data_IF_486704087894
#
_entry.id   IF_486704087894
#
_cell.length_a   1.000
_cell.length_b   1.000
_cell.length_c   1.000
_cell.angle_alpha   90.00
_cell.angle_beta   90.00
_cell.angle_gamma   90.00
#
_symmetry.space_group_name_H-M   'P 1'
#
loop_
_entity.id
_entity.type
_entity.pdbx_description
1 polymer ?
#
# COMPACT_ATOMS: atom_id res chain seq x y z
N UNK A 1 35.23 21.21 -39.28
CA UNK A 1 34.95 20.79 -40.36
C UNK A 1 36.44 20.31 -40.88
N UNK A 2 37.60 20.56 -40.82
CA UNK A 2 38.70 19.56 -41.75
C UNK A 2 39.25 18.07 -41.07
N UNK A 3 39.39 18.16 -39.98
CA UNK A 3 39.22 16.65 -39.49
C UNK A 3 38.70 15.83 -39.20
N UNK A 4 37.24 16.00 -39.95
CA UNK A 4 36.40 15.15 -39.39
C UNK A 4 35.32 15.13 -40.67
N UNK A 5 35.33 15.07 -41.72
CA UNK A 5 34.72 16.11 -43.13
C UNK A 5 33.51 15.16 -43.37
N UNK A 6 33.66 13.57 -42.99
CA UNK A 6 32.51 12.85 -43.21
C UNK A 6 31.25 13.18 -41.78
N UNK A 7 31.75 13.39 -40.55
CA UNK A 7 30.94 13.19 -39.84
C UNK A 7 30.13 14.75 -39.61
N UNK A 8 30.91 15.85 -40.22
CA UNK A 8 30.52 16.97 -40.71
C UNK A 8 29.28 17.43 -41.71
N UNK A 9 29.66 16.36 -42.58
CA UNK A 9 28.50 16.13 -43.71
C UNK A 9 27.09 15.67 -43.14
N UNK A 10 26.97 14.64 -42.51
CA UNK A 10 25.93 14.24 -41.70
C UNK A 10 25.51 15.14 -40.63
N UNK A 11 26.36 15.73 -40.32
CA UNK A 11 25.98 16.67 -39.12
C UNK A 11 24.77 17.70 -39.63
N UNK A 12 25.63 18.13 -41.03
CA UNK A 12 24.91 19.17 -41.95
C UNK A 12 23.46 19.07 -42.03
N UNK A 13 23.44 17.90 -43.19
CA UNK A 13 22.07 17.05 -43.51
C UNK A 13 21.38 16.78 -42.17
N UNK A 14 21.96 16.44 -41.22
CA UNK A 14 20.89 16.46 -40.26
C UNK A 14 20.31 17.51 -39.65
N UNK A 15 21.28 18.99 -39.35
CA UNK A 15 21.17 20.18 -39.34
C UNK A 15 20.11 20.47 -40.42
N UNK A 16 19.93 20.65 -41.66
CA UNK A 16 18.90 20.92 -42.71
C UNK A 16 17.98 20.14 -42.72
N UNK A 17 17.84 18.94 -42.36
CA UNK A 17 16.39 18.28 -41.80
C UNK A 17 15.92 18.65 -40.73
N UNK A 18 16.70 19.15 -39.55
CA UNK A 18 15.99 19.10 -38.13
C UNK A 18 15.57 20.89 -37.92
N UNK A 19 16.02 21.61 -38.83
CA UNK A 19 15.80 23.27 -38.84
C UNK A 19 14.30 22.78 -40.04
N UNK A 20 14.86 22.46 -40.86
CA UNK A 20 13.47 22.46 -41.68
C UNK A 20 13.75 23.05 -42.36
N UNK A 21 14.66 23.09 -43.41
CA UNK A 21 15.52 24.23 -44.52
C UNK A 21 15.04 23.31 -45.77
N UNK A 22 14.57 23.57 -46.92
CA UNK A 22 14.44 23.31 -48.45
C UNK A 22 15.74 22.89 -49.05
N UNK A 23 16.07 21.61 -49.07
CA UNK A 23 14.87 20.68 -50.09
C UNK A 23 14.96 19.44 -49.13
N UNK A 24 15.19 19.67 -47.51
CA UNK A 24 15.13 18.35 -47.03
C UNK A 24 13.85 17.96 -45.83
N UNK A 25 13.75 16.77 -45.59
CA UNK A 25 12.20 16.17 -45.41
C UNK A 25 11.88 17.14 -44.13
N UNK A 26 12.52 17.36 -43.21
CA UNK A 26 11.85 18.02 -42.01
C UNK A 26 11.08 19.59 -42.51
N UNK A 27 11.33 20.24 -43.86
CA UNK A 27 10.76 21.29 -44.17
C UNK A 27 9.24 21.09 -44.27
N UNK A 28 9.07 19.86 -45.19
CA UNK A 28 7.68 19.07 -45.77
C UNK A 28 6.68 19.36 -44.39
N UNK A 29 7.81 18.10 -42.87
CA UNK A 29 6.84 18.01 -42.26
C UNK A 29 6.45 19.57 -41.30
N UNK A 30 7.26 20.33 -41.29
CA UNK A 30 7.31 21.52 -40.77
C UNK A 30 6.03 22.54 -41.22
N UNK A 31 5.90 22.35 -42.21
CA UNK A 31 4.78 23.00 -43.62
C UNK A 31 3.58 21.98 -43.27
N UNK A 32 3.41 20.56 -42.90
CA UNK A 32 2.28 19.91 -42.92
C UNK A 32 1.37 20.24 -41.20
N UNK A 33 2.93 20.43 -40.48
CA UNK A 33 2.77 20.11 -38.88
C UNK A 33 1.74 22.36 -39.14
N UNK A 34 2.21 23.15 -39.70
CA UNK A 34 1.60 24.55 -39.92
C UNK A 34 -0.12 24.21 -40.73
N UNK A 35 -0.38 23.58 -41.54
CA UNK A 35 -1.47 23.57 -42.03
C UNK A 35 -2.19 22.69 -40.97
N UNK A 36 -2.04 22.21 -40.30
CA UNK A 36 -3.00 21.15 -39.79
C UNK A 36 -3.17 22.04 -38.08
N UNK A 37 -2.15 22.38 -37.46
CA UNK A 37 -2.25 23.38 -36.92
C UNK A 37 -3.06 24.42 -36.99
N UNK A 38 -3.56 24.47 -37.84
CA UNK A 38 -4.46 26.21 -38.83
C UNK A 38 -5.81 25.79 -38.91
N UNK A 39 -5.54 24.49 -39.09
CA UNK A 39 -7.21 24.08 -38.88
C UNK A 39 -7.88 23.75 -38.60
N UNK A 40 -7.20 23.72 -36.87
CA UNK A 40 -7.08 22.39 -35.61
C UNK A 40 -7.95 23.64 -34.94
N UNK A 41 -9.21 24.54 -35.78
CA UNK A 41 -10.10 25.64 -34.74
C UNK A 41 -10.87 24.61 -33.78
N UNK A 42 -11.60 25.59 -32.39
CA UNK A 42 -11.02 26.89 -32.36
C UNK A 42 -9.44 27.31 -31.71
N UNK A 43 -8.54 25.89 -31.25
CA UNK A 43 -7.68 26.10 -30.66
C UNK A 43 -6.47 26.53 -31.71
N UNK A 44 -6.50 26.72 -32.75
CA UNK A 44 -5.66 26.98 -33.67
C UNK A 44 -4.63 28.27 -34.00
N UNK A 45 -4.85 28.74 -33.43
CA UNK A 45 -3.56 30.51 -33.16
C UNK A 45 -3.08 29.52 -31.94
N UNK A 46 -3.45 28.89 -30.38
CA UNK A 46 -2.62 28.60 -29.28
C UNK A 46 -1.78 27.41 -29.87
N UNK A 47 -2.41 26.62 -30.78
CA UNK A 47 -1.57 25.80 -31.39
C UNK A 47 -0.06 25.85 -32.49
N UNK A 48 -0.73 26.73 -33.09
CA UNK A 48 0.22 27.04 -34.29
C UNK A 48 1.08 28.10 -33.40
N UNK A 49 0.95 28.65 -32.56
CA UNK A 49 2.19 29.73 -31.86
C UNK A 49 2.99 28.95 -31.34
N UNK A 50 2.61 27.49 -30.29
CA UNK A 50 3.26 26.77 -30.05
C UNK A 50 4.35 25.71 -30.28
N UNK A 51 3.67 25.42 -31.71
CA UNK A 51 4.22 25.00 -32.82
C UNK A 51 5.57 25.70 -33.06
N UNK A 52 5.45 27.56 -33.76
CA UNK A 52 6.10 27.66 -33.86
C UNK A 52 7.02 28.32 -33.23
N UNK A 53 7.37 28.78 -31.87
CA UNK A 53 8.30 28.53 -30.58
C UNK A 53 9.04 27.59 -30.66
N UNK A 54 8.25 26.08 -30.50
CA UNK A 54 8.89 24.90 -30.56
C UNK A 54 9.62 24.80 -31.89
N UNK A 55 9.37 25.27 -33.04
CA UNK A 55 10.60 24.48 -34.07
C UNK A 55 11.75 25.46 -33.84
N UNK A 56 11.54 27.19 -33.65
CA UNK A 56 11.77 27.92 -33.66
C UNK A 56 13.29 27.34 -32.82
N UNK A 57 12.86 26.85 -31.69
CA UNK A 57 13.47 26.43 -30.57
C UNK A 57 14.39 25.14 -31.42
N UNK A 58 13.57 24.45 -32.08
CA UNK A 58 14.91 23.21 -33.08
C UNK A 58 15.40 23.88 -33.73
N UNK A 59 15.31 25.21 -34.50
CA UNK A 59 16.00 25.35 -35.24
C UNK A 59 17.25 26.00 -35.04
N UNK A 60 17.19 26.26 -33.53
CA UNK A 60 18.45 27.11 -32.91
C UNK A 60 19.15 26.18 -32.31
N UNK A 61 18.57 25.13 -32.08
CA UNK A 61 19.14 23.56 -31.20
C UNK A 61 19.90 23.05 -32.05
N UNK A 62 19.24 22.88 -33.69
CA UNK A 62 19.90 21.85 -34.61
C UNK A 62 21.57 23.00 -35.07
N UNK A 63 21.18 24.49 -35.11
CA UNK A 63 22.98 24.69 -35.47
C UNK A 63 23.65 24.70 -33.99
N UNK A 64 23.56 24.71 -32.97
CA UNK A 64 23.70 24.66 -31.73
C UNK A 64 24.90 23.45 -31.77
N UNK A 65 23.87 22.31 -32.22
CA UNK A 65 24.36 20.93 -32.15
C UNK A 65 25.15 20.58 -33.43
N UNK A 66 24.88 20.64 -34.60
CA UNK A 66 24.48 19.96 -35.92
C UNK A 66 25.89 21.04 -36.74
N UNK A 67 25.32 22.28 -36.32
CA UNK A 67 26.53 23.43 -37.02
C UNK A 67 27.90 24.06 -36.40
N UNK A 68 27.71 24.24 -34.65
CA UNK A 68 28.91 24.64 -34.46
C UNK A 68 30.05 24.34 -33.92
N UNK A 69 29.95 23.05 -33.78
CA UNK A 69 31.03 21.92 -33.25
C UNK A 69 31.92 21.85 -34.63
N UNK A 70 31.29 22.27 -35.84
CA UNK A 70 32.56 21.90 -36.95
C UNK A 70 32.57 23.15 -37.30
N UNK A 71 32.21 24.24 -36.88
CA UNK A 71 32.50 25.91 -37.43
C UNK A 71 32.89 26.67 -36.18
N UNK A 72 33.99 26.90 -36.37
CA UNK A 72 34.59 27.72 -35.35
C UNK A 72 36.61 27.88 -34.95
N UNK A 73 37.07 28.16 -34.42
CA UNK A 73 38.36 27.93 -33.65
C UNK A 73 38.08 26.81 -32.97
N UNK A 74 39.02 26.10 -33.41
CA UNK A 74 39.10 24.38 -31.89
C UNK A 74 39.55 25.12 -31.20
N UNK A 75 38.99 24.67 -30.17
CA UNK A 75 39.13 24.87 -28.56
C UNK A 75 39.88 23.36 -28.08
N UNK A 76 40.62 23.50 -26.82
CA UNK A 76 41.55 22.06 -26.58
C UNK A 76 40.62 21.57 -26.10
N UNK A 77 41.05 20.02 -26.45
CA UNK A 77 40.05 18.94 -26.33
C UNK A 77 41.34 17.86 -25.70
N UNK A 78 40.82 17.00 -24.62
CA UNK A 78 41.52 16.10 -24.23
C UNK A 78 42.05 15.12 -24.99
N UNK A 79 41.96 14.73 -26.40
CA UNK A 79 42.96 13.79 -27.08
C UNK A 79 42.44 15.32 -28.82
N UNK A 80 42.71 14.77 -29.60
CA UNK A 80 43.12 15.23 -31.21
C UNK A 80 41.87 14.90 -31.66
N UNK A 81 41.40 15.83 -32.39
CA UNK A 81 40.06 14.95 -33.38
C UNK A 81 40.96 14.03 -34.51
N UNK A 82 40.36 13.24 -34.89
CA UNK A 82 41.01 11.84 -36.08
C UNK A 82 39.54 11.92 -36.83
N UNK A 83 39.37 11.46 -37.84
CA UNK A 83 38.31 10.80 -38.59
C UNK A 83 37.85 9.33 -38.48
N UNK A 84 36.62 9.09 -37.87
CA UNK A 84 35.92 8.15 -37.78
C UNK A 84 36.40 6.80 -38.29
N UNK A 85 36.33 5.95 -37.41
CA UNK A 85 36.32 4.25 -38.78
C UNK A 85 34.99 4.49 -39.37
N UNK A 86 35.11 3.89 -40.80
CA UNK A 86 34.38 3.77 -41.79
C UNK A 86 32.82 3.13 -41.20
N UNK A 87 32.66 2.36 -39.99
CA UNK A 87 31.83 1.74 -39.39
C UNK A 87 30.51 3.04 -38.42
N UNK A 88 31.26 4.00 -38.38
CA UNK A 88 30.94 4.21 -37.56
C UNK A 88 29.93 5.56 -37.93
N UNK A 89 31.31 6.41 -39.19
CA UNK A 89 30.38 7.33 -40.06
C UNK A 89 28.99 6.99 -41.15
N UNK A 90 29.31 6.20 -41.28
CA UNK A 90 28.02 5.17 -42.36
C UNK A 90 26.77 5.24 -42.08
N UNK A 91 26.33 4.49 -40.66
CA UNK A 91 25.23 4.61 -40.51
C UNK A 91 24.54 6.20 -40.48
N UNK A 92 25.11 6.75 -39.84
CA UNK A 92 24.48 8.66 -39.59
C UNK A 92 24.71 9.43 -40.86
N UNK A 93 25.50 8.99 -42.03
CA UNK A 93 25.50 9.55 -43.48
C UNK A 93 24.57 9.14 -43.94
N UNK A 94 24.13 7.21 -43.99
CA UNK A 94 23.17 6.97 -44.72
C UNK A 94 22.15 7.09 -44.15
N UNK A 95 21.51 7.43 -42.53
CA UNK A 95 20.76 8.24 -42.47
C UNK A 95 19.98 9.56 -42.47
N UNK A 96 21.32 10.54 -42.81
CA UNK A 96 21.05 12.11 -43.25
C UNK A 96 21.17 11.71 -44.50
N UNK A 97 21.37 10.68 -45.75
CA UNK A 97 21.65 10.93 -47.14
C UNK A 97 20.01 10.60 -47.42
N UNK A 98 19.51 9.57 -46.55
CA UNK A 98 17.92 8.82 -47.06
C UNK A 98 17.24 10.10 -46.56
N UNK A 99 17.43 10.72 -45.56
CA UNK A 99 16.22 11.99 -44.66
C UNK A 99 16.44 13.34 -46.17
N UNK A 100 17.72 12.96 -46.95
CA UNK A 100 17.34 14.38 -47.99
C UNK A 100 16.80 14.08 -49.33
N UNK A 101 17.01 12.21 -50.06
CA UNK A 101 16.25 11.97 -50.60
C UNK A 101 14.89 12.08 -50.32
N UNK A 102 14.48 11.47 -49.16
CA UNK A 102 12.68 11.53 -48.81
C UNK A 102 12.42 13.16 -48.59
N UNK A 103 13.26 13.98 -48.99
CA UNK A 103 12.57 15.50 -48.99
C UNK A 103 12.97 16.13 -50.95
N UNK A 104 13.93 15.20 -51.31
CA UNK A 104 13.87 15.45 -52.81
C UNK A 104 12.62 15.28 -53.53
N UNK A 105 12.04 13.73 -53.37
CA UNK A 105 11.63 12.89 -53.86
C UNK A 105 10.26 12.64 -52.96
N UNK A 106 9.72 13.35 -52.22
CA UNK A 106 8.47 13.08 -50.74
C UNK A 106 7.07 12.32 -51.23
N UNK A 107 6.64 12.12 -52.81
CA UNK A 107 5.92 11.51 -52.93
C UNK A 107 6.11 10.20 -53.27
N UNK A 108 7.42 9.72 -53.86
CA UNK A 108 7.91 8.04 -54.17
C UNK A 108 8.23 7.70 -53.01
N UNK A 109 8.99 8.27 -51.99
CA UNK A 109 9.61 7.60 -50.47
C UNK A 109 8.91 7.67 -49.28
N UNK A 110 7.62 8.93 -49.01
CA UNK A 110 7.68 9.54 -48.02
C UNK A 110 5.80 8.97 -48.09
N UNK A 111 5.46 9.55 -48.96
CA UNK A 111 3.80 9.89 -49.19
C UNK A 111 3.68 8.19 -49.65
N UNK A 112 4.19 7.22 -49.84
CA UNK A 112 3.29 6.03 -49.56
C UNK A 112 3.18 5.32 -48.03
N UNK A 113 4.43 5.48 -47.48
CA UNK A 113 4.53 5.29 -46.32
C UNK A 113 3.69 5.99 -45.30
N UNK A 114 3.67 7.47 -45.01
CA UNK A 114 2.87 8.43 -44.19
C UNK A 114 1.12 8.02 -44.46
N UNK A 115 1.08 7.83 -46.27
CA UNK A 115 -0.24 7.87 -46.79
C UNK A 115 -1.03 6.25 -45.60
N UNK A 116 -0.08 5.12 -45.97
CA UNK A 116 -0.40 3.84 -45.33
C UNK A 116 -0.74 3.84 -43.66
N UNK A 117 0.44 4.72 -42.98
CA UNK A 117 0.23 4.78 -41.59
C UNK A 117 -1.33 5.91 -41.28
N UNK A 118 -1.26 6.97 -42.20
CA UNK A 118 -2.40 7.75 -41.49
C UNK A 118 -3.97 7.05 -41.94
N UNK A 119 -3.96 6.21 -42.79
CA UNK A 119 -5.08 5.29 -43.02
C UNK A 119 -5.42 4.45 -42.17
N UNK A 120 -4.17 3.66 -41.26
CA UNK A 120 -4.42 2.70 -40.48
C UNK A 120 -5.05 3.21 -39.41
N UNK A 121 -4.43 4.88 -38.66
CA UNK A 121 -4.51 5.01 -37.60
C UNK A 121 -6.05 6.24 -37.66
N UNK A 122 -6.60 6.74 -38.91
CA UNK A 122 -7.53 7.12 -39.04
C UNK A 122 -9.13 6.39 -39.58
N UNK A 123 -8.83 5.09 -39.94
CA UNK A 123 -9.92 4.17 -40.28
C UNK A 123 -10.07 4.86 -41.59
N UNK A 124 -9.91 5.82 -42.76
CA UNK A 124 -10.74 5.93 -43.55
C UNK A 124 -9.63 6.36 -44.99
N UNK A 125 -9.94 6.47 -45.78
CA UNK A 125 -9.41 6.53 -47.16
C UNK A 125 -8.93 7.82 -47.60
N UNK A 126 -7.75 8.63 -46.52
CA UNK A 126 -6.86 10.10 -46.25
C UNK A 126 -5.85 9.94 -47.76
N UNK A 127 -5.94 10.87 -48.81
CA UNK A 127 -4.81 11.13 -50.35
C UNK A 127 -3.84 12.14 -49.50
N UNK A 128 -2.76 11.54 -49.20
CA UNK A 128 -1.36 12.57 -48.98
C UNK A 128 -1.02 13.03 -50.02
N UNK A 129 -1.26 14.47 -49.87
CA UNK A 129 0.04 14.93 -50.89
C UNK A 129 1.28 15.92 -50.02
N UNK A 130 2.17 15.50 -50.55
CA UNK A 130 3.93 16.17 -50.14
C UNK A 130 4.58 16.54 -51.46
N UNK A 131 4.10 18.50 -51.55
CA UNK A 131 5.02 18.76 -52.55
C UNK A 131 5.90 19.59 -51.39
N UNK A 132 6.99 19.88 -52.65
CA UNK A 132 8.58 20.41 -51.55
C UNK A 132 8.00 22.09 -52.24
N UNK A 133 7.39 22.21 -52.70
CA UNK A 133 7.03 23.81 -53.05
C UNK A 133 5.23 23.51 -53.43
N UNK A 134 4.72 25.06 -52.49
CA UNK A 134 2.94 25.06 -52.09
C UNK A 134 2.79 26.05 -52.60
N UNK A 135 3.92 27.06 -53.54
CA UNK A 135 3.69 28.49 -54.05
C UNK A 135 3.96 29.19 -53.08
N UNK A 136 2.95 30.76 -53.01
CA UNK A 136 3.41 31.64 -52.05
C UNK A 136 1.82 31.41 -51.01
N UNK A 137 2.18 30.32 -49.91
CA UNK A 137 0.83 30.64 -49.24
C UNK A 137 1.47 30.67 -47.70
N UNK A 138 0.42 30.97 -46.91
CA UNK A 138 0.46 31.22 -45.29
C UNK A 138 1.41 30.14 -44.13
N UNK A 139 1.71 29.29 -45.13
CA UNK A 139 2.34 27.84 -44.33
C UNK A 139 4.04 28.42 -44.41
N UNK A 140 4.61 28.99 -45.90
CA UNK A 140 5.80 29.19 -46.29
C UNK A 140 6.32 30.79 -45.25
N UNK A 141 5.05 31.49 -45.35
CA UNK A 141 5.08 32.72 -44.19
C UNK A 141 5.57 32.45 -43.18
N UNK A 142 4.80 31.42 -42.33
CA UNK A 142 5.28 30.73 -40.87
C UNK A 142 6.64 29.95 -41.08
N UNK A 143 6.81 28.81 -41.83
CA UNK A 143 7.90 28.71 -42.32
C UNK A 143 9.18 29.02 -42.43
N UNK A 144 9.37 30.47 -43.00
CA UNK A 144 10.38 31.31 -43.07
C UNK A 144 10.40 32.58 -41.75
N UNK A 145 9.10 32.65 -41.07
CA UNK A 145 9.42 33.27 -39.51
C UNK A 145 9.85 32.21 -38.78
N UNK A 146 10.18 31.10 -39.01
CA UNK A 146 10.14 30.03 -37.94
C UNK A 146 11.66 30.14 -38.42
N UNK A 147 12.39 29.70 -39.10
CA UNK A 147 13.64 30.00 -39.71
C UNK A 147 14.06 31.27 -39.15
N UNK A 148 13.65 32.28 -39.69
CA UNK A 148 13.82 34.18 -39.28
C UNK A 148 14.20 33.88 -37.77
N UNK A 149 13.25 33.59 -36.58
CA UNK A 149 13.26 33.08 -35.48
C UNK A 149 14.43 32.86 -34.85
N UNK A 150 14.41 31.23 -35.29
CA UNK A 150 15.45 30.36 -34.81
C UNK A 150 17.04 30.79 -35.29
N UNK A 151 17.25 31.31 -36.18
CA UNK A 151 18.40 31.87 -36.80
C UNK A 151 18.86 33.30 -35.53
N UNK A 152 17.91 34.08 -35.35
CA UNK A 152 18.27 34.92 -34.18
C UNK A 152 18.34 34.36 -33.09
N UNK A 153 17.20 33.23 -32.40
CA UNK A 153 17.86 32.76 -31.27
C UNK A 153 19.35 32.10 -31.39
N UNK A 154 19.52 31.38 -32.58
CA UNK A 154 21.01 30.58 -32.94
C UNK A 154 22.38 32.02 -32.67
N UNK A 155 22.13 33.12 -33.58
CA UNK A 155 22.83 34.03 -33.04
C UNK A 155 23.09 34.62 -31.79
N UNK A 156 21.69 35.03 -31.28
CA UNK A 156 21.63 35.78 -29.95
C UNK A 156 21.60 34.26 -28.39
N UNK A 157 22.49 32.99 -29.02
CA UNK A 157 22.43 32.08 -27.88
C UNK A 157 22.96 32.32 -26.52
N UNK A 158 23.94 33.25 -26.44
CA UNK A 158 24.51 34.04 -25.58
C UNK A 158 24.26 34.36 -24.35
N UNK A 159 23.45 35.05 -24.55
CA UNK A 159 22.29 36.58 -23.50
C UNK A 159 21.13 34.96 -23.26
N UNK A 160 20.46 34.31 -24.48
CA UNK A 160 19.77 33.06 -24.01
C UNK A 160 19.99 32.36 -23.03
N UNK A 161 21.33 31.93 -22.86
CA UNK A 161 21.98 30.52 -21.70
C UNK A 161 21.92 31.53 -21.03
N UNK A 162 22.48 32.97 -20.83
CA UNK A 162 22.71 33.50 -19.38
C UNK A 162 20.89 33.85 -18.70
N UNK A 163 20.32 34.02 -19.51
CA UNK A 163 18.91 34.28 -19.24
C UNK A 163 18.21 32.63 -18.34
N UNK A 164 18.59 31.54 -19.52
CA UNK A 164 17.90 30.36 -18.90
C UNK A 164 18.47 29.55 -17.71
N UNK A 165 20.61 30.49 -17.33
CA UNK A 165 20.85 30.46 -16.26
C UNK A 165 20.32 30.78 -14.73
N UNK A 166 19.45 32.17 -15.00
CA UNK A 166 18.99 32.94 -13.88
C UNK A 166 17.79 32.11 -13.78
N UNK A 167 17.07 31.63 -14.46
CA UNK A 167 15.47 31.12 -14.68
C UNK A 167 16.01 29.80 -13.89
N UNK A 168 16.88 29.26 -14.07
CA UNK A 168 16.96 27.80 -13.36
C UNK A 168 16.09 27.08 -11.78
N UNK A 169 16.07 28.57 -11.40
CA UNK A 169 14.98 28.23 -10.05
C UNK A 169 13.90 27.60 -10.20
N UNK A 170 12.92 27.73 -11.16
CA UNK A 170 12.03 27.00 -12.09
C UNK A 170 12.00 25.67 -12.31
N UNK A 171 13.22 25.15 -12.14
CA UNK A 171 13.45 23.65 -11.85
C UNK A 171 13.37 23.28 -10.69
N UNK A 172 12.74 24.02 -9.62
CA UNK A 172 12.21 23.79 -8.63
C UNK A 172 10.60 23.03 -8.35
N UNK A 173 9.70 23.81 -9.76
CA UNK A 173 8.78 23.37 -9.87
C UNK A 173 8.33 22.25 -10.50
N UNK A 174 9.61 21.79 -11.36
CA UNK A 174 9.32 20.94 -12.71
C UNK A 174 9.40 19.38 -12.02
N UNK A 175 8.69 18.71 -13.38
CA UNK A 175 7.62 17.64 -13.16
C UNK A 175 8.90 16.59 -12.08
N UNK A 176 10.17 16.60 -12.32
CA UNK A 176 11.51 15.81 -11.96
C UNK A 176 11.13 15.65 -10.26
N UNK A 177 11.17 17.39 -10.22
CA UNK A 177 11.32 17.51 -8.28
C UNK A 177 9.92 17.20 -7.68
N UNK A 178 8.85 17.16 -8.48
CA UNK A 178 7.19 16.61 -7.89
C UNK A 178 7.29 15.44 -8.04
N UNK A 179 8.13 14.35 -8.98
CA UNK A 179 8.07 12.67 -8.61
C UNK A 179 8.92 12.98 -7.24
N UNK A 180 10.46 13.40 -7.14
CA UNK A 180 11.25 13.16 -5.93
C UNK A 180 10.19 13.23 -4.83
N UNK A 181 9.84 14.49 -4.52
CA UNK A 181 9.18 15.05 -3.02
C UNK A 181 7.70 13.97 -2.99
N UNK A 182 7.45 13.32 -4.05
CA UNK A 182 6.08 12.56 -3.91
C UNK A 182 6.61 11.36 -3.56
N UNK A 183 7.80 10.67 -3.86
CA UNK A 183 8.54 9.19 -3.64
C UNK A 183 8.87 9.69 -1.90
N UNK A 184 9.56 10.56 -1.86
CA UNK A 184 10.02 11.22 -0.29
C UNK A 184 8.69 11.15 0.91
N UNK A 185 7.57 11.35 0.38
CA UNK A 185 6.38 11.98 1.54
C UNK A 185 5.61 10.73 1.35
N UNK A 186 5.76 9.54 0.14
CA UNK A 186 5.57 8.57 0.44
C UNK A 186 6.00 7.58 1.12
N UNK A 187 7.07 7.26 1.09
CA UNK A 187 7.89 6.62 1.96
C UNK A 187 7.71 7.20 3.73
N UNK A 188 7.73 8.85 3.72
CA UNK A 188 7.68 9.14 5.18
C UNK A 188 6.10 8.76 5.91
N UNK A 189 4.98 8.85 4.91
CA UNK A 189 3.61 8.32 5.29
C UNK A 189 4.00 6.91 5.37
N UNK A 190 4.34 5.52 4.55
CA UNK A 190 4.39 4.44 5.26
C UNK A 190 5.40 4.22 6.51
N UNK A 191 5.81 4.72 6.68
CA UNK A 191 6.74 4.79 7.98
C UNK A 191 6.06 5.60 9.12
N UNK A 192 5.70 6.51 8.91
CA UNK A 192 4.08 6.77 10.33
C UNK A 192 3.27 6.01 10.40
N UNK A 193 2.39 5.09 9.18
CA UNK A 193 1.57 4.17 9.14
C UNK A 193 2.16 3.26 10.01
N UNK A 194 3.35 2.88 9.59
CA UNK A 194 3.74 1.23 10.27
C UNK A 194 4.42 1.75 12.10
N UNK A 195 4.88 2.95 12.37
CA UNK A 195 4.98 3.55 13.59
C UNK A 195 3.70 3.51 14.77
N UNK A 196 2.59 4.08 13.49
CA UNK A 196 1.17 4.37 14.43
C UNK A 196 0.30 2.92 14.91
N UNK A 197 0.51 2.15 13.82
CA UNK A 197 -0.16 0.34 13.83
C UNK A 197 1.07 -0.63 14.15
N UNK A 198 2.09 -0.97 13.71
CA UNK A 198 2.96 -1.57 14.65
C UNK A 198 3.62 -0.75 15.78
N UNK A 199 3.23 -0.29 16.65
CA UNK A 199 3.87 0.18 17.86
C UNK A 199 4.14 -0.16 18.67
N UNK A 200 4.27 -1.85 18.88
CA UNK A 200 5.08 -3.04 19.61
C UNK A 200 4.32 -3.22 21.33
N UNK A 201 3.17 -2.72 21.49
CA UNK A 201 2.29 -2.15 22.67
C UNK A 201 1.57 -3.02 22.31
N UNK A 202 0.81 -4.11 23.25
CA UNK A 202 0.03 -5.64 22.70
C UNK A 202 -1.07 -4.72 23.84
N UNK A 203 -1.35 -3.92 24.26
CA UNK A 203 -2.50 -3.15 24.71
C UNK A 203 -3.00 -2.55 23.50
N UNK A 204 -2.17 -1.64 22.51
CA UNK A 204 -2.92 -0.91 21.42
C UNK A 204 -3.21 -2.15 20.33
N UNK A 205 -2.75 -3.32 20.23
CA UNK A 205 -3.47 -4.56 19.46
C UNK A 205 -4.51 -4.93 19.84
N UNK A 206 -5.15 -5.05 21.30
CA UNK A 206 -5.90 -5.27 22.13
C UNK A 206 -6.76 -4.33 21.24
N UNK A 207 -6.42 -2.93 22.24
CA UNK A 207 -7.77 -1.72 21.89
C UNK A 207 -8.14 -1.70 20.15
N UNK A 208 -7.60 -2.26 19.03
CA UNK A 208 -8.22 -2.34 17.74
C UNK A 208 -8.83 -3.47 17.70
N UNK A 209 -8.36 -4.39 18.34
CA UNK A 209 -8.82 -6.01 17.67
C UNK A 209 -10.05 -5.41 18.77
N UNK A 210 -10.61 -5.10 19.78
CA UNK A 210 -12.03 -4.89 20.53
C UNK A 210 -12.67 -4.22 20.08
N UNK A 211 -12.28 -2.92 19.23
CA UNK A 211 -12.76 -1.57 18.61
C UNK A 211 -12.84 -1.85 17.16
N UNK A 212 -12.53 -2.99 16.29
CA UNK A 212 -12.27 -3.38 15.25
C UNK A 212 -14.02 -4.61 14.92
N UNK A 213 -13.78 -5.34 16.24
CA UNK A 213 -14.70 -6.45 16.28
C UNK A 213 -16.08 -5.69 17.01
N UNK A 214 -16.25 -4.64 18.01
CA UNK A 214 -17.20 -3.64 18.14
C UNK A 214 -18.19 -3.17 16.91
N UNK A 215 -17.09 -2.95 15.93
CA UNK A 215 -17.75 -2.01 14.56
C UNK A 215 -17.69 -3.01 13.87
N UNK A 216 -17.17 -4.22 13.42
CA UNK A 216 -17.71 -5.03 12.19
C UNK A 216 -19.14 -5.52 12.80
N UNK A 217 -19.32 -5.98 13.76
CA UNK A 217 -20.25 -6.67 14.33
C UNK A 217 -21.44 -5.46 14.43
N UNK A 218 -21.54 -4.62 14.51
CA UNK A 218 -22.47 -3.27 15.12
C UNK A 218 -22.86 -3.17 13.23
N UNK A 219 -21.95 -3.25 12.31
CA UNK A 219 -22.04 -2.70 11.22
C UNK A 219 -23.10 -3.98 10.13
N UNK A 220 -22.31 -5.22 10.82
CA UNK A 220 -22.97 -6.39 10.49
C UNK A 220 -24.84 -6.34 10.93
N UNK A 221 -24.28 -6.06 12.18
CA UNK A 221 -26.00 -6.05 12.83
C UNK A 221 -27.09 -4.68 11.99
N UNK A 222 -26.42 -3.43 12.07
CA UNK A 222 -26.99 -2.52 10.87
C UNK A 222 -27.33 -2.45 10.02
N UNK A 223 -26.63 -3.44 9.14
CA UNK A 223 -26.94 -4.22 7.94
C UNK A 223 -28.32 -4.82 7.62
N UNK A 224 -28.15 -6.24 8.58
CA UNK A 224 -29.12 -7.25 8.60
C UNK A 224 -29.92 -7.32 9.17
N UNK A 225 -30.18 -6.79 10.51
CA UNK A 225 -31.14 -6.47 11.55
C UNK A 225 -32.42 -5.13 11.06
N UNK A 226 -33.58 -5.67 10.78
CA UNK A 226 -34.61 -4.58 10.80
C UNK A 226 -35.07 -4.08 12.42
N UNK A 227 -34.93 -5.16 13.35
CA UNK A 227 -35.58 -5.16 14.73
C UNK A 227 -34.61 -6.22 15.91
N UNK A 228 -34.27 -5.97 16.67
CA UNK A 228 -34.00 -6.05 18.03
C UNK A 228 -34.50 -7.02 18.73
N UNK A 229 -34.88 -8.63 18.31
CA UNK A 229 -36.12 -9.39 19.41
C UNK A 229 -34.95 -9.80 20.29
N UNK A 230 -35.49 -9.33 21.74
CA UNK A 230 -34.85 -9.48 22.78
C UNK A 230 -35.72 -10.44 23.43
N UNK A 231 -35.50 -11.73 24.31
CA UNK A 231 -36.53 -12.10 25.41
C UNK A 231 -37.35 -11.23 26.62
N UNK A 232 -38.02 -11.67 26.11
CA UNK A 232 -39.06 -11.27 26.92
C UNK A 232 -40.25 -11.54 28.37
N UNK A 233 -39.43 -13.50 27.93
CA UNK A 233 -39.89 -14.12 28.98
C UNK A 233 -38.56 -14.45 29.82
N UNK A 234 -38.46 -14.28 31.04
CA UNK A 234 -37.00 -14.48 31.55
C UNK A 234 -37.02 -15.52 32.55
N UNK A 235 -38.17 -16.54 32.67
CA UNK A 235 -38.33 -17.26 33.63
C UNK A 235 -38.43 -17.39 35.06
N UNK A 236 -38.32 -18.43 35.63
CA UNK A 236 -38.16 -17.98 37.30
C UNK A 236 -37.09 -18.46 37.56
N UNK A 237 -36.16 -16.76 38.08
CA UNK A 237 -34.83 -16.96 38.49
C UNK A 237 -35.01 -17.20 39.74
N UNK A 238 -34.29 -18.01 40.15
CA UNK A 238 -34.29 -18.65 41.54
C UNK A 238 -32.85 -18.10 42.26
N UNK A 239 -33.42 -18.18 43.45
CA UNK A 239 -32.84 -17.42 44.58
C UNK A 239 -30.88 -17.35 44.34
N UNK A 240 -30.44 -18.83 44.28
CA UNK A 240 -29.15 -18.94 44.04
C UNK A 240 -28.62 -18.94 42.51
N UNK A 241 -29.34 -18.36 41.92
CA UNK A 241 -28.75 -18.13 40.30
C UNK A 241 -28.52 -16.76 40.89
N UNK A 242 -28.97 -15.87 41.50
CA UNK A 242 -28.78 -14.11 42.22
C UNK A 242 -27.55 -14.18 43.12
N UNK A 243 -27.42 -15.21 44.06
CA UNK A 243 -26.30 -14.73 44.85
C UNK A 243 -25.34 -15.58 43.85
N UNK A 244 -24.77 -16.21 43.36
CA UNK A 244 -24.22 -16.91 42.44
C UNK A 244 -23.55 -15.44 41.17
N UNK A 245 -24.58 -15.54 40.73
CA UNK A 245 -24.49 -14.11 39.90
C UNK A 245 -23.69 -12.95 40.68
N UNK A 246 -24.24 -12.29 41.85
CA UNK A 246 -23.78 -11.45 42.26
C UNK A 246 -22.07 -11.39 43.37
N UNK A 247 -21.98 -12.89 43.38
CA UNK A 247 -20.48 -13.53 43.95
C UNK A 247 -19.72 -13.13 42.84
N UNK A 248 -19.90 -13.32 41.30
CA UNK A 248 -19.09 -13.45 40.43
C UNK A 248 -19.01 -12.21 39.71
N UNK A 249 -19.90 -10.86 39.94
CA UNK A 249 -19.60 -9.77 39.19
C UNK A 249 -18.90 -9.02 40.73
N UNK A 250 -19.45 -9.36 41.73
CA UNK A 250 -18.34 -8.71 42.94
C UNK A 250 -17.33 -9.10 43.37
N UNK A 251 -16.49 -10.29 42.64
CA UNK A 251 -15.31 -10.92 42.61
C UNK A 251 -14.63 -10.33 41.72
N UNK A 252 -15.41 -9.89 40.17
CA UNK A 252 -14.85 -9.27 39.17
C UNK A 252 -14.18 -8.04 39.66
N UNK A 253 -15.28 -7.23 40.19
CA UNK A 253 -15.72 -6.04 40.50
C UNK A 253 -14.43 -5.45 41.26
N UNK A 254 -14.19 -6.41 42.40
CA UNK A 254 -12.67 -6.48 43.41
C UNK A 254 -11.41 -6.66 42.67
N UNK A 255 -11.19 -7.80 41.89
CA UNK A 255 -10.08 -8.06 40.83
C UNK A 255 -9.55 -6.66 40.36
N UNK A 256 -10.12 -5.72 39.63
CA UNK A 256 -9.59 -4.80 38.90
C UNK A 256 -9.45 -3.61 39.86
N UNK A 257 -10.15 -3.35 41.19
CA UNK A 257 -9.50 -2.85 42.31
C UNK A 257 -8.24 -2.86 43.15
N UNK A 258 -7.62 -4.81 42.98
CA UNK A 258 -6.80 -5.32 44.08
C UNK A 258 -5.78 -4.75 43.57
N UNK A 259 -4.29 -4.40 44.41
CA UNK A 259 -3.12 -4.28 44.22
C UNK A 259 -1.77 -5.49 44.62
N UNK A 260 -2.81 -6.56 45.22
CA UNK A 260 -2.07 -7.60 45.88
C UNK A 260 -2.33 -8.76 44.75
N UNK A 261 -0.81 -9.04 44.09
CA UNK A 261 -1.17 -9.98 42.92
C UNK A 261 -1.62 -11.63 43.34
N UNK A 262 -1.05 -11.87 44.83
CA UNK A 262 -2.23 -13.14 45.18
C UNK A 262 -3.68 -12.90 45.49
N UNK A 263 -3.66 -11.84 46.15
CA UNK A 263 -5.11 -11.85 45.91
C UNK A 263 -6.03 -11.52 44.60
N UNK A 264 -5.59 -10.94 43.63
CA UNK A 264 -6.14 -10.93 42.89
C UNK A 264 -6.14 -12.21 42.02
N UNK A 265 -5.26 -13.64 42.24
CA UNK A 265 -5.38 -15.08 41.86
C UNK A 265 -6.55 -15.16 42.70
N UNK A 266 -6.75 -15.00 44.20
CA UNK A 266 -7.32 -15.98 44.93
C UNK A 266 -8.81 -15.32 44.56
N UNK A 267 -9.32 -14.30 44.14
CA UNK A 267 -10.13 -13.76 44.12
C UNK A 267 -11.00 -14.05 42.37
N UNK A 268 -9.95 -14.59 41.91
CA UNK A 268 -10.32 -15.02 40.32
C UNK A 268 -10.32 -16.90 40.25
N UNK A 269 -9.90 -17.17 41.13
CA UNK A 269 -10.46 -18.47 42.09
C UNK A 269 -12.30 -18.32 42.17
N UNK A 270 -12.52 -17.24 43.29
CA UNK A 270 -13.83 -17.49 43.19
C UNK A 270 -14.54 -17.36 41.72
N UNK A 271 -14.45 -16.81 40.84
CA UNK A 271 -14.84 -16.86 39.77
C UNK A 271 -15.00 -18.12 38.83
N UNK A 272 -13.96 -18.58 38.94
CA UNK A 272 -14.43 -20.34 37.94
C UNK A 272 -14.85 -21.20 39.10
N UNK A 273 -14.78 -21.14 40.26
CA UNK A 273 -15.74 -22.30 41.08
C UNK A 273 -16.92 -21.66 40.97
N UNK A 274 -17.51 -20.09 40.95
CA UNK A 274 -18.84 -19.77 40.39
C UNK A 274 -19.42 -20.43 39.71
N UNK A 275 -18.31 -20.49 38.06
CA UNK A 275 -18.56 -21.02 37.07
C UNK A 275 -18.57 -22.21 37.33
N UNK A 276 -18.10 -23.03 37.89
CA UNK A 276 -18.40 -24.48 37.94
C UNK A 276 -19.61 -25.08 38.88
N UNK A 277 -19.72 -23.71 39.96
CA UNK A 277 -21.11 -24.21 40.48
C UNK A 277 -22.42 -23.84 39.79
N UNK A 278 -22.31 -23.01 38.43
CA UNK A 278 -23.27 -22.61 37.54
C UNK A 278 -23.62 -23.74 36.73
N UNK A 279 -22.42 -24.55 35.96
CA UNK A 279 -22.18 -25.62 35.44
C UNK A 279 -23.13 -27.03 35.91
N UNK A 280 -22.93 -27.32 37.62
CA UNK A 280 -23.30 -28.36 38.09
C UNK A 280 -24.68 -28.06 38.21
N UNK A 281 -25.48 -26.56 38.48
CA UNK A 281 -26.94 -26.42 38.39
C UNK A 281 -27.55 -26.80 37.43
N UNK A 282 -26.68 -26.14 36.18
CA UNK A 282 -27.21 -26.47 34.87
C UNK A 282 -27.25 -28.06 34.43
N UNK A 283 -27.16 -28.64 35.12
CA UNK A 283 -26.92 -30.36 34.69
C UNK A 283 -25.61 -30.68 34.27
N UNK A 284 -24.74 -30.06 34.25
CA UNK A 284 -23.15 -30.59 33.05
C UNK A 284 -22.40 -30.47 34.39
N UNK A 285 -22.40 -32.11 34.99
CA UNK A 285 -21.43 -32.31 36.00
C UNK A 285 -20.22 -32.72 35.86
N UNK A 286 -19.39 -33.03 34.35
CA UNK A 286 -18.45 -33.63 33.61
C UNK A 286 -17.28 -32.21 33.59
N UNK A 287 -18.39 -30.93 32.89
CA UNK A 287 -17.94 -29.29 32.79
C UNK A 287 -17.54 -28.90 34.13
N UNK A 288 -18.64 -29.58 35.63
CA UNK A 288 -18.24 -28.81 36.81
C UNK A 288 -17.34 -29.33 37.68
N UNK A 289 -16.97 -30.78 37.16
CA UNK A 289 -15.70 -31.48 37.35
C UNK A 289 -14.66 -30.79 37.01
N UNK A 290 -14.39 -30.91 35.66
CA UNK A 290 -12.83 -30.15 34.71
C UNK A 290 -12.61 -28.79 35.68
N UNK A 291 -13.75 -27.77 35.69
CA UNK A 291 -13.58 -26.51 35.45
C UNK A 291 -12.62 -26.46 37.37
N UNK A 292 -13.51 -27.04 38.42
CA UNK A 292 -12.92 -26.66 39.41
C UNK A 292 -11.00 -27.61 39.66
N UNK A 293 -10.99 -28.88 38.57
CA UNK A 293 -9.86 -28.92 38.53
C UNK A 293 -8.51 -28.40 37.66
N UNK A 294 -9.21 -27.42 36.47
CA UNK A 294 -9.15 -26.55 35.95
C UNK A 294 -8.77 -25.10 36.64
N UNK A 295 -9.42 -24.88 37.29
CA UNK A 295 -9.34 -23.45 38.46
C UNK A 295 -8.10 -23.73 39.66
N UNK A 296 -8.71 -24.83 40.22
CA UNK A 296 -7.28 -25.38 41.28
C UNK A 296 -5.77 -25.36 40.84
N UNK A 297 -5.45 -25.93 39.44
CA UNK A 297 -4.64 -25.72 39.38
C UNK A 297 -4.13 -24.49 38.49
N UNK A 298 -4.70 -23.84 37.59
CA UNK A 298 -4.62 -22.80 37.51
C UNK A 298 -4.17 -21.33 38.11
N UNK A 299 -4.93 -21.37 39.40
CA UNK A 299 -4.30 -20.76 41.01
C UNK A 299 -2.95 -20.83 41.48
N UNK A 300 -2.52 -22.64 41.28
CA UNK A 300 -1.37 -22.66 41.73
C UNK A 300 -0.27 -22.70 40.72
N UNK A 301 -0.35 -22.49 39.21
CA UNK A 301 0.09 -22.21 38.55
C UNK A 301 0.65 -20.41 38.22
N UNK A 302 -0.49 -19.90 38.32
CA UNK A 302 -0.16 -18.57 38.90
C UNK A 302 0.33 -17.91 40.08
N UNK A 303 0.21 -18.71 41.14
CA UNK A 303 1.18 -18.26 42.46
C UNK A 303 2.38 -18.55 41.94
N UNK A 304 2.73 -19.76 41.72
CA UNK A 304 4.41 -20.14 41.31
C UNK A 304 5.18 -19.07 40.69
N UNK A 305 4.19 -19.17 39.45
CA UNK A 305 5.11 -18.03 38.43
C UNK A 305 4.96 -16.71 38.79
N UNK A 306 3.70 -16.27 39.09
CA UNK A 306 3.65 -14.70 40.25
C UNK A 306 4.87 -14.14 41.30
N UNK A 307 4.82 -15.13 41.89
CA UNK A 307 5.23 -14.87 43.36
C UNK A 307 7.25 -15.14 42.84
N UNK A 308 7.35 -15.29 41.44
CA UNK A 308 8.99 -14.84 41.04
C UNK A 308 9.27 -13.41 40.56
N UNK A 309 8.01 -12.75 40.55
CA UNK A 309 7.43 -11.57 39.97
C UNK A 309 7.73 -10.06 40.03
N UNK A 310 8.50 -9.18 40.22
CA UNK A 310 8.28 -7.53 40.82
C UNK A 310 6.43 -6.99 40.95
N UNK A 311 6.59 -6.49 42.00
CA UNK A 311 5.23 -5.61 42.51
C UNK A 311 4.96 -4.58 41.26
N UNK A 312 3.16 -4.56 41.20
CA UNK A 312 2.68 -3.82 39.89
C UNK A 312 3.12 -2.97 39.86
N UNK A 313 3.84 -2.17 39.13
CA UNK A 313 3.98 -0.61 38.98
C UNK A 313 3.10 0.37 38.02
N UNK A 314 2.61 1.31 38.50
CA UNK A 314 1.77 2.26 38.00
C UNK A 314 2.33 2.96 37.41
N UNK A 315 2.58 2.87 35.64
CA UNK A 315 2.57 2.77 34.26
C UNK A 315 1.88 3.63 33.63
N UNK A 316 0.46 3.65 33.75
CA UNK A 316 -1.07 4.23 33.00
C UNK A 316 -0.86 5.42 33.65
N UNK A 317 -1.68 6.56 32.76
CA UNK A 317 -2.02 8.27 33.32
C UNK A 317 -3.17 7.60 33.46
N UNK A 318 -4.02 8.53 34.21
CA UNK A 318 -5.44 8.75 33.97
C UNK A 318 -6.12 8.54 32.93
N UNK A 319 -5.96 9.56 31.73
CA UNK A 319 -7.22 9.51 30.43
C UNK A 319 -6.75 8.16 29.97
N UNK A 320 -5.44 7.52 30.15
CA UNK A 320 -5.20 6.41 29.16
C UNK A 320 -6.11 5.03 30.11
N UNK A 321 -6.48 5.25 31.16
CA UNK A 321 -6.96 4.00 31.66
C UNK A 321 -8.78 4.01 31.78
N UNK A 322 -8.91 5.71 31.40
CA UNK A 322 -10.14 6.00 31.25
C UNK A 322 -10.57 5.37 29.88
N UNK A 323 -9.48 5.45 28.80
CA UNK A 323 -9.87 4.82 27.10
C UNK A 323 -9.74 3.24 27.54
N UNK A 324 -8.72 2.83 28.13
CA UNK A 324 -9.20 1.41 28.58
C UNK A 324 -10.35 0.65 28.89
N UNK A 325 -10.44 1.53 30.17
CA UNK A 325 -12.21 1.32 30.58
C UNK A 325 -13.52 1.42 29.26
N UNK A 326 -13.50 2.40 28.72
CA UNK A 326 -14.28 2.41 27.80
C UNK A 326 -14.09 1.46 26.60
N UNK A 327 -12.67 0.83 26.02
CA UNK A 327 -12.99 -0.11 25.55
C UNK A 327 -13.31 -1.23 25.69
N UNK A 328 -13.15 -1.68 26.86
CA UNK A 328 -13.65 -2.65 27.66
C UNK A 328 -15.19 -2.73 27.78
N UNK A 329 -15.89 -2.17 28.10
CA UNK A 329 -16.97 -1.55 28.15
C UNK A 329 -18.21 -1.58 27.00
N UNK A 330 -17.18 -1.52 25.62
CA UNK A 330 -17.77 -1.54 24.36
C UNK A 330 -17.90 -3.00 24.16
N UNK A 331 -16.85 -3.54 24.12
CA UNK A 331 -16.95 -5.05 24.01
C UNK A 331 -17.30 -5.65 25.26
N UNK A 332 -17.38 -5.62 26.02
CA UNK A 332 -18.48 -6.45 27.40
C UNK A 332 -19.94 -6.15 26.83
N UNK A 333 -20.26 -5.17 26.38
CA UNK A 333 -22.05 -4.59 25.88
C UNK A 333 -22.06 -5.11 24.83
N UNK A 334 -21.59 -5.49 24.10
CA UNK A 334 -21.02 -6.43 22.79
C UNK A 334 -21.65 -7.78 22.80
N UNK A 335 -20.57 -8.46 23.87
CA UNK A 335 -21.08 -9.57 23.94
C UNK A 335 -22.21 -9.50 24.95
N UNK A 336 -22.76 -8.91 25.93
CA UNK A 336 -24.30 -9.33 26.54
C UNK A 336 -25.15 -8.72 25.38
N UNK A 337 -24.96 -7.84 24.74
CA UNK A 337 -26.07 -7.64 23.41
C UNK A 337 -26.35 -8.98 22.41
N UNK A 338 -24.76 -9.60 22.23
CA UNK A 338 -24.88 -10.51 21.17
C UNK A 338 -25.73 -11.98 21.68
N UNK A 339 -25.21 -12.24 23.06
CA UNK A 339 -25.90 -13.75 24.11
C UNK A 339 -27.01 -13.05 24.04
N UNK A 340 -27.79 -11.92 24.58
CA UNK A 340 -29.17 -11.96 24.58
C UNK A 340 -29.84 -12.19 23.57
N UNK A 341 -29.26 -11.81 21.94
CA UNK A 341 -29.94 -11.81 20.58
C UNK A 341 -29.81 -13.60 20.27
N UNK A 342 -28.87 -14.28 20.84
CA UNK A 342 -28.90 -15.77 20.34
C UNK A 342 -29.59 -15.92 21.64
N UNK A 343 -29.77 -15.99 22.27
CA UNK A 343 -31.02 -16.75 23.94
C UNK A 343 -32.41 -16.16 23.21
N UNK A 344 -32.81 -15.25 22.59
CA UNK A 344 -34.19 -15.42 22.08
C UNK A 344 -34.50 -15.70 20.96
N UNK A 345 -33.66 -16.72 20.57
CA UNK A 345 -33.87 -17.28 19.27
C UNK A 345 -34.44 -18.90 19.87
N UNK A 346 -35.08 -19.53 19.29
CA UNK A 346 -36.12 -20.92 19.60
C UNK A 346 -34.59 -21.98 19.15
N UNK A 347 -34.19 -22.85 20.38
CA UNK A 347 -33.54 -23.71 19.71
C UNK A 347 -33.65 -24.90 19.02
N UNK A 348 -33.07 -25.53 18.36
CA UNK A 348 -33.39 -26.38 17.13
C UNK A 348 -32.91 -27.68 17.45
N UNK A 349 -33.80 -29.21 18.01
CA UNK A 349 -32.96 -29.73 18.84
C UNK A 349 -32.60 -31.05 17.70
N UNK A 350 -32.71 -30.92 16.47
CA UNK A 350 -32.04 -31.84 16.03
C UNK A 350 -30.93 -33.00 16.24
N UNK A 351 -30.02 -32.21 16.59
CA UNK A 351 -29.02 -32.81 16.81
C UNK A 351 -28.47 -33.53 18.01
N UNK A 352 -28.78 -32.88 19.14
CA UNK A 352 -29.24 -33.51 20.53
C UNK A 352 -30.01 -34.48 20.68
N UNK A 353 -30.87 -34.66 19.92
CA UNK A 353 -31.77 -35.74 19.83
C UNK A 353 -31.40 -37.14 19.24
N UNK A 354 -30.59 -36.85 18.41
CA UNK A 354 -29.70 -37.71 17.86
C UNK A 354 -28.82 -38.23 19.00
N UNK A 355 -27.72 -37.47 19.60
CA UNK A 355 -26.92 -37.76 20.46
C UNK A 355 -27.66 -38.92 21.85
N UNK A 356 -28.58 -38.44 22.04
CA UNK A 356 -29.54 -38.72 23.12
C UNK A 356 -29.99 -40.31 23.23
N UNK A 357 -30.69 -40.53 21.87
CA UNK A 357 -31.46 -41.56 21.01
C UNK A 357 -30.14 -42.66 20.93
N UNK A 358 -29.05 -42.11 20.84
CA UNK A 358 -28.09 -43.12 19.91
C UNK A 358 -26.56 -43.44 20.83
N UNK A 359 -26.38 -43.11 21.80
CA UNK A 359 -24.96 -42.64 22.66
C UNK A 359 -25.17 -44.29 23.17
N UNK A 360 -26.16 -44.67 24.03
CA UNK A 360 -26.21 -45.89 23.97
C UNK A 360 -26.24 -46.95 23.09
N UNK A 361 -26.82 -47.09 21.92
CA UNK A 361 -27.59 -47.77 20.54
C UNK A 361 -25.89 -48.16 19.82
N UNK A 362 -25.34 -47.24 19.68
CA UNK A 362 -24.36 -46.91 18.48
C UNK A 362 -22.86 -47.01 19.24
N UNK A 363 -23.03 -46.54 20.65
CA UNK A 363 -21.29 -46.42 21.51
C UNK A 363 -20.95 -47.50 22.60
N UNK A 364 -22.91 -47.71 23.07
CA UNK A 364 -23.16 -48.28 24.22
C UNK A 364 -22.36 -47.57 25.56
N UNK A 365 -22.59 -46.16 25.40
CA UNK A 365 -22.17 -45.64 26.74
C UNK A 365 -23.39 -44.63 27.21
N UNK A 366 -23.50 -44.77 28.44
CA UNK A 366 -24.77 -44.50 29.16
C UNK A 366 -24.66 -42.33 29.54
N UNK A 367 -23.17 -42.16 29.81
CA UNK A 367 -22.64 -40.92 29.66
C UNK A 367 -22.73 -40.24 28.27
N UNK A 368 -23.63 -39.58 27.99
CA UNK A 368 -24.02 -38.99 26.73
C UNK A 368 -22.68 -37.94 26.86
N UNK A 369 -22.80 -36.83 27.27
CA UNK A 369 -20.99 -35.87 27.20
C UNK A 369 -19.95 -36.67 26.93
N UNK A 370 -19.52 -37.93 27.79
CA UNK A 370 -17.87 -38.68 27.35
C UNK A 370 -18.57 -39.36 25.83
N UNK A 371 -19.76 -40.31 25.37
CA UNK A 371 -19.77 -40.49 24.49
C UNK A 371 -19.79 -39.08 22.98
N UNK A 372 -20.08 -38.48 23.36
CA UNK A 372 -19.67 -37.29 22.03
C UNK A 372 -18.24 -36.80 21.95
N UNK A 373 -17.55 -36.80 23.45
CA UNK A 373 -15.89 -36.70 23.22
C UNK A 373 -15.44 -37.79 22.48
N UNK A 374 -15.44 -39.03 23.06
CA UNK A 374 -15.05 -40.13 22.72
C UNK A 374 -15.03 -40.84 21.85
N UNK A 375 -16.30 -41.08 21.17
CA UNK A 375 -16.68 -41.73 19.86
C UNK A 375 -17.16 -40.89 18.81
N UNK A 376 -18.64 -39.97 19.03
CA UNK A 376 -18.97 -39.00 17.65
C UNK A 376 -18.30 -37.95 17.26
N UNK A 377 -17.77 -37.36 17.74
CA UNK A 377 -16.40 -36.24 18.04
C UNK A 377 -15.20 -36.56 18.51
N UNK A 378 -14.81 -37.68 18.54
CA UNK A 378 -13.05 -38.13 18.83
C UNK A 378 -12.23 -37.40 18.36
N UNK A 379 -12.43 -37.04 17.28
CA UNK A 379 -11.12 -35.84 16.13
C UNK A 379 -11.05 -34.72 17.20
N UNK A 380 -12.36 -34.29 17.54
CA UNK A 380 -11.79 -32.85 18.23
C UNK A 380 -11.32 -32.72 19.31
N UNK A 381 -11.26 -34.40 20.28
CA UNK A 381 -10.96 -34.31 21.60
C UNK A 381 -9.30 -35.03 21.32
N UNK A 382 -9.30 -35.73 20.47
CA UNK A 382 -7.35 -35.93 19.59
C UNK A 382 -7.08 -34.58 18.81
N UNK A 383 -8.10 -34.06 18.62
CA UNK A 383 -7.19 -32.40 18.54
C UNK A 383 -6.64 -31.42 19.94
N UNK A 384 -7.88 -31.41 20.84
CA UNK A 384 -7.41 -30.92 22.17
C UNK A 384 -6.14 -31.52 23.11
N UNK A 385 -5.93 -32.96 23.13
CA UNK A 385 -4.74 -33.80 23.02
C UNK A 385 -3.54 -33.58 23.08
N UNK A 386 -3.84 -33.30 21.32
CA UNK A 386 -2.31 -32.99 20.70
C UNK A 386 -2.26 -31.00 20.90
N UNK A 387 -2.85 -30.39 21.45
CA UNK A 387 -2.73 -29.41 21.35
C UNK A 387 -2.27 -29.21 22.71
N UNK A 388 -2.95 -29.87 24.33
CA UNK A 388 -2.25 -29.88 25.53
C UNK A 388 -1.06 -30.43 25.01
N UNK A 389 -0.78 -31.47 24.45
CA UNK A 389 0.93 -31.92 24.52
C UNK A 389 1.93 -31.36 24.12
N UNK A 390 1.45 -30.41 22.92
CA UNK A 390 2.32 -29.45 22.32
C UNK A 390 2.17 -28.21 23.15
N UNK A 391 1.55 -27.92 23.96
CA UNK A 391 1.82 -27.12 24.82
C UNK A 391 2.87 -27.32 26.58
N UNK A 392 2.53 -28.47 26.98
CA UNK A 392 3.55 -28.96 27.72
C UNK A 392 5.04 -29.31 26.98
N UNK A 393 4.98 -29.80 25.94
CA UNK A 393 6.62 -29.84 25.66
C UNK A 393 7.18 -28.35 24.89
N UNK A 394 6.20 -27.72 25.00
CA UNK A 394 6.48 -26.22 24.73
C UNK A 394 7.29 -25.36 25.73
N UNK A 395 6.30 -25.59 27.01
CA UNK A 395 6.72 -24.97 28.07
C UNK A 395 8.20 -25.88 28.92
N UNK A 396 8.16 -27.13 28.79
CA UNK A 396 8.87 -27.64 28.84
C UNK A 396 10.41 -27.58 28.06
N UNK A 397 10.39 -27.17 26.83
CA UNK A 397 11.53 -26.64 26.22
C UNK A 397 12.01 -25.37 26.38
N UNK A 398 11.03 -23.88 26.77
CA UNK A 398 11.49 -22.84 27.04
C UNK A 398 11.31 -22.76 28.27
N UNK A 399 11.68 -23.69 29.26
CA UNK A 399 12.54 -23.87 30.61
C UNK A 399 13.89 -24.12 30.79
N UNK A 400 14.23 -25.22 29.80
CA UNK A 400 15.11 -25.78 29.24
C UNK A 400 16.39 -25.45 28.04
N UNK A 401 15.72 -24.62 27.38
CA UNK A 401 16.06 -24.01 26.35
C UNK A 401 16.79 -22.52 26.59
N UNK A 402 17.47 -22.09 27.48
CA UNK A 402 18.25 -21.14 28.18
C UNK A 402 19.16 -20.58 27.21
N UNK A 403 19.11 -20.13 26.06
CA UNK A 403 19.89 -19.72 24.90
C UNK A 403 20.59 -18.67 25.70
N UNK A 404 21.83 -18.46 25.93
CA UNK A 404 22.40 -17.27 26.50
C UNK A 404 22.02 -16.07 27.41
N UNK A 405 21.19 -16.75 28.44
CA UNK A 405 21.63 -16.14 30.22
C UNK A 405 23.11 -14.78 30.44
N UNK A 406 22.67 -13.66 29.37
CA UNK A 406 23.56 -12.52 29.67
C UNK A 406 22.94 -12.41 30.91
N UNK A 407 23.73 -12.39 32.28
CA UNK A 407 23.10 -11.28 33.62
C UNK A 407 23.20 -9.78 33.19
N UNK A 408 21.97 -9.53 33.16
CA UNK A 408 22.05 -8.17 32.71
C UNK A 408 21.75 -8.06 34.92
N UNK A 409 23.29 -7.32 35.29
CA UNK A 409 23.48 -7.05 36.08
C UNK A 409 22.82 -5.61 36.58
N UNK A 410 22.12 -5.88 36.76
CA UNK A 410 20.84 -4.34 37.74
C UNK A 410 21.82 -4.18 38.70
N UNK A 411 22.40 -2.93 38.67
CA UNK A 411 23.17 -2.26 40.36
C UNK A 411 22.23 -2.09 40.92
N UNK A 412 21.79 -2.40 42.85
CA UNK A 412 21.45 -2.37 43.44
C UNK A 412 21.09 -0.63 43.42
N UNK A 413 19.72 -0.61 43.63
CA UNK A 413 19.41 0.38 43.76
C UNK A 413 19.79 1.90 44.52
N UNK A 414 20.47 2.80 44.45
CA UNK A 414 20.80 3.61 45.86
C UNK A 414 19.92 3.81 46.54
N UNK A 415 20.08 4.13 47.95
CA UNK A 415 19.34 3.64 48.82
C UNK A 415 19.57 5.79 49.25
N UNK A 416 18.53 6.17 49.01
CA UNK A 416 18.65 7.61 48.86
C UNK A 416 17.59 7.82 50.31
N UNK A 417 18.58 7.96 51.03
CA UNK A 417 18.76 8.42 52.90
C UNK A 417 17.79 9.58 53.15
#
# INVERSE_FOLDING_TARGET
RRSMPRTALAGGLATLSMAGLPPALGFIAKEVLYETTLAAQPVAGWLTAGALIGNAILVAVSGLVGLKPFIGKPGETPRHAHAAPLSLDLPPLLLASLGLLAGLMPMTLAAPLVQASAQAALLQPLKVKLALWHGLNPMLALSALTLALGAALYAGWRPVWELTARLRWLGRFGPAHAYQVGLENLRRFASWLTYRLQNGYLRFYLMTIILTTVALAGLAYLRGANEIILRNDWGTINFYEIVLGALIILAALTIIRTRSRLATIAIMGIVGYGLALIYLLYGAPDLAMIQFAIETLTVILFVLVVYRLPKFTRLTSPPARLADFLVAMTGGLLMTILTLIVTARPVVPHISEFFMQNALRLANGRNVVNVILVDFRAFDTLGEITVLALAGIGVYALIRLTIGRHEIIIPPAEEED
#
